data_IF_145503351526
#
_entry.id   IF_145503351526
#
_cell.length_a   1.000
_cell.length_b   1.000
_cell.length_c   1.000
_cell.angle_alpha   90.00
_cell.angle_beta   90.00
_cell.angle_gamma   90.00
#
_symmetry.space_group_name_H-M   'P 1'
#
loop_
_entity.id
_entity.type
_entity.pdbx_description
1 polymer ?
#
# COMPACT_ATOMS: atom_id res chain seq x y z
N UNK A 1 -3.07 26.94 0.98
CA UNK A 1 -2.11 26.17 -0.01
C UNK A 1 -2.55 25.23 -1.25
N UNK A 2 -2.78 26.10 -2.44
CA UNK A 2 -3.70 24.73 -3.30
C UNK A 2 -2.10 24.99 -4.95
N UNK A 3 -1.37 25.50 -4.27
CA UNK A 3 -0.86 25.86 -5.26
C UNK A 3 0.67 24.82 -6.38
N UNK A 4 0.20 23.56 -5.51
CA UNK A 4 1.50 22.29 -5.87
C UNK A 4 0.60 21.32 -6.80
N UNK A 5 -1.05 21.51 -6.70
CA UNK A 5 -2.16 20.96 -7.66
C UNK A 5 -2.39 21.47 -9.04
N UNK A 6 -2.19 23.02 -9.03
CA UNK A 6 -2.12 24.26 -10.44
C UNK A 6 -0.94 23.79 -10.87
N UNK A 7 0.44 24.04 -10.05
CA UNK A 7 1.41 23.93 -11.22
C UNK A 7 1.78 22.38 -11.46
N UNK A 8 1.36 21.73 -11.43
CA UNK A 8 1.37 19.89 -11.65
C UNK A 8 0.50 20.10 -12.63
N UNK A 9 -0.94 20.50 -12.80
CA UNK A 9 -2.24 20.56 -14.13
C UNK A 9 -1.23 21.35 -15.09
N UNK A 10 -0.72 22.24 -15.12
CA UNK A 10 -0.26 22.95 -15.76
C UNK A 10 1.10 22.62 -16.30
N UNK A 11 1.95 21.85 -16.07
CA UNK A 11 2.70 20.81 -16.54
C UNK A 11 2.80 20.00 -17.07
N UNK A 12 1.42 19.42 -16.48
CA UNK A 12 0.92 17.71 -17.41
C UNK A 12 0.23 18.53 -18.84
N UNK A 13 -0.64 20.02 -18.81
CA UNK A 13 -0.91 20.28 -20.23
C UNK A 13 0.40 20.28 -21.09
N UNK A 14 1.37 20.96 -20.48
CA UNK A 14 2.30 21.53 -21.20
C UNK A 14 3.82 20.29 -21.77
N UNK A 15 3.59 19.43 -21.19
CA UNK A 15 4.22 17.71 -21.38
C UNK A 15 3.30 16.83 -22.03
N UNK A 16 2.45 16.80 -22.68
CA UNK A 16 1.63 16.01 -23.41
C UNK A 16 1.16 14.36 -22.65
N UNK A 17 1.41 14.71 -21.32
CA UNK A 17 1.03 13.30 -20.65
C UNK A 17 -0.48 12.58 -20.87
N UNK A 18 -0.78 11.23 -20.74
CA UNK A 18 -1.79 11.02 -21.18
C UNK A 18 -3.04 10.87 -19.66
N UNK A 19 -3.34 10.83 -19.92
CA UNK A 19 -4.61 10.28 -18.39
C UNK A 19 -4.57 8.95 -17.84
N UNK A 20 -3.37 8.34 -18.65
CA UNK A 20 -3.12 7.31 -17.83
C UNK A 20 -1.93 7.50 -16.78
N UNK A 21 -0.95 8.52 -17.53
CA UNK A 21 0.48 8.81 -16.88
C UNK A 21 -0.14 9.86 -15.42
N UNK A 22 -0.91 10.63 -15.82
CA UNK A 22 -1.36 11.75 -15.52
C UNK A 22 -1.93 10.91 -13.48
N UNK A 23 -2.54 10.35 -13.73
CA UNK A 23 -3.64 9.01 -12.50
C UNK A 23 -2.30 8.42 -11.93
N UNK A 24 -1.19 7.80 -12.35
CA UNK A 24 -0.56 7.33 -11.93
C UNK A 24 0.68 8.03 -10.76
N UNK A 25 0.75 9.49 -11.77
CA UNK A 25 1.92 10.10 -10.69
C UNK A 25 0.77 10.63 -10.03
N UNK A 26 -0.22 11.16 -9.82
CA UNK A 26 -1.23 11.56 -8.79
C UNK A 26 -0.98 10.08 -7.80
N UNK A 27 -1.65 8.93 -7.75
CA UNK A 27 -1.14 8.17 -7.30
C UNK A 27 -0.08 7.83 -6.36
N UNK A 28 1.29 7.85 -6.75
CA UNK A 28 2.33 7.64 -6.76
C UNK A 28 2.94 9.44 -5.88
N UNK A 29 2.49 10.37 -5.89
CA UNK A 29 2.55 11.43 -5.60
C UNK A 29 3.21 11.25 -4.12
N UNK A 30 4.48 12.67 -4.13
CA UNK A 30 5.65 12.98 -2.73
C UNK A 30 4.27 12.98 -1.07
N UNK A 31 2.89 13.32 -2.06
CA UNK A 31 1.98 13.70 -0.48
C UNK A 31 1.77 12.39 0.89
N UNK A 32 2.28 13.04 1.94
CA UNK A 32 1.63 12.39 2.99
C UNK A 32 0.36 11.48 3.58
N UNK A 33 -0.35 10.86 2.83
CA UNK A 33 -1.67 10.57 2.33
C UNK A 33 -1.60 9.36 1.09
N UNK A 34 -1.78 8.29 1.39
CA UNK A 34 -1.94 7.25 0.32
C UNK A 34 -2.84 7.48 -0.61
N UNK A 35 -2.93 7.13 -2.25
CA UNK A 35 -3.76 7.24 -3.15
C UNK A 35 -4.83 6.63 -3.00
N UNK A 36 -5.89 7.55 -3.11
CA UNK A 36 -7.54 7.20 -3.10
C UNK A 36 -7.88 6.09 -3.52
N UNK A 37 -8.67 5.68 -2.76
CA UNK A 37 -8.91 4.04 -3.58
C UNK A 37 -9.67 3.91 -4.69
N UNK A 38 -10.28 5.18 -5.12
CA UNK A 38 -11.59 4.73 -6.61
C UNK A 38 -10.12 4.76 -7.54
N UNK A 39 -8.83 5.90 -7.73
CA UNK A 39 -8.31 6.51 -8.26
C UNK A 39 -7.38 5.19 -8.36
N UNK A 40 -7.16 4.41 -7.78
CA UNK A 40 -5.85 3.33 -7.57
C UNK A 40 -7.13 1.70 -8.58
N UNK A 41 -8.07 2.18 -8.20
CA UNK A 41 -8.83 0.82 -9.08
C UNK A 41 -8.90 1.77 -10.44
N UNK A 42 -9.54 2.78 -11.09
CA UNK A 42 -9.36 3.22 -12.36
C UNK A 42 -8.13 2.56 -13.03
N UNK A 43 -6.78 3.00 -11.95
CA UNK A 43 -5.98 2.59 -12.89
C UNK A 43 -5.11 1.18 -13.12
N UNK A 44 -5.83 0.43 -12.30
CA UNK A 44 -6.29 -1.23 -12.17
C UNK A 44 -6.72 -1.60 -13.55
N UNK A 45 -7.67 -1.15 -14.19
CA UNK A 45 -9.18 -0.64 -15.25
C UNK A 45 -8.20 -0.55 -16.45
N UNK A 46 -6.95 0.86 -16.19
CA UNK A 46 -6.11 0.97 -17.16
C UNK A 46 -4.86 0.03 -17.87
N UNK A 47 -4.81 -0.61 -16.90
CA UNK A 47 -3.94 -1.81 -17.39
C UNK A 47 -4.21 -2.92 -18.36
N UNK A 48 -5.58 -3.25 -18.46
CA UNK A 48 -6.37 -3.97 -19.60
C UNK A 48 -6.28 -3.65 -20.75
N UNK A 49 -5.71 -2.48 -21.12
CA UNK A 49 -5.31 -1.49 -22.76
C UNK A 49 -4.09 -1.65 -22.91
N UNK A 50 -3.45 -1.69 -23.77
CA UNK A 50 -2.02 -2.36 -23.96
C UNK A 50 -1.18 -1.16 -24.14
N UNK A 51 -1.77 0.10 -24.38
CA UNK A 51 -1.30 1.18 -24.72
C UNK A 51 -1.01 1.69 -23.36
N UNK A 52 -2.12 2.18 -22.64
CA UNK A 52 -2.10 2.49 -20.80
C UNK A 52 -1.14 1.49 -19.49
N UNK A 53 -1.00 0.22 -20.25
CA UNK A 53 -0.62 -0.77 -19.91
C UNK A 53 1.17 -0.40 -19.56
N UNK A 54 1.23 -0.10 -21.06
CA UNK A 54 2.70 0.41 -20.83
C UNK A 54 3.05 2.06 -20.35
N UNK A 55 2.28 2.82 -20.53
CA UNK A 55 2.47 4.02 -19.76
C UNK A 55 2.69 4.13 -18.33
N UNK A 56 1.36 3.28 -17.66
CA UNK A 56 0.99 2.95 -16.36
C UNK A 56 2.32 2.54 -15.53
N UNK A 57 3.08 1.07 -16.10
CA UNK A 57 4.16 0.59 -16.11
C UNK A 57 5.90 1.16 -16.28
N UNK A 58 5.38 1.94 -16.88
CA UNK A 58 7.07 3.00 -17.27
C UNK A 58 7.09 4.30 -15.94
N UNK A 59 6.12 4.81 -15.50
CA UNK A 59 5.83 5.81 -14.52
C UNK A 59 6.18 4.91 -13.22
N UNK A 60 5.49 3.59 -12.80
CA UNK A 60 5.79 2.96 -11.98
C UNK A 60 7.53 2.67 -11.76
N UNK A 61 8.01 1.90 -12.44
CA UNK A 61 9.51 1.37 -12.28
C UNK A 61 10.28 2.67 -12.57
N UNK A 62 9.72 3.74 -12.95
CA UNK A 62 10.65 5.27 -12.67
C UNK A 62 10.79 5.59 -11.25
N UNK A 63 9.54 5.29 -10.84
CA UNK A 63 9.39 5.40 -9.52
C UNK A 63 9.65 4.72 -7.84
N UNK A 64 9.93 3.71 -9.07
CA UNK A 64 10.79 2.57 -7.54
C UNK A 64 11.85 2.70 -7.97
N UNK A 65 12.75 3.76 -9.29
CA UNK A 65 13.81 3.65 -8.96
C UNK A 65 14.56 5.12 -7.92
N UNK A 66 13.44 5.61 -7.78
CA UNK A 66 13.67 7.06 -7.14
C UNK A 66 14.34 6.24 -5.38
N UNK A 67 15.32 7.42 -4.55
CA UNK A 67 16.23 7.54 -3.70
C UNK A 67 16.09 7.99 -2.61
N UNK A 68 16.57 8.41 -1.63
CA UNK A 68 16.71 9.06 0.14
C UNK A 68 15.39 9.88 0.22
N UNK A 69 15.42 10.71 0.20
CA UNK A 69 14.27 11.83 0.21
C UNK A 69 12.94 11.82 -0.61
N UNK A 70 13.21 10.65 -1.63
CA UNK A 70 11.89 10.58 -2.40
C UNK A 70 11.21 9.58 -1.96
N UNK A 71 11.76 8.82 -0.91
CA UNK A 71 11.33 7.50 -0.53
C UNK A 71 9.27 7.40 -0.83
N UNK A 72 8.85 7.89 -0.36
CA UNK A 72 7.22 8.25 -0.51
C UNK A 72 6.85 7.58 -1.73
N UNK A 73 7.44 8.16 -3.00
CA UNK A 73 7.11 7.63 -4.56
C UNK A 73 7.84 6.32 -4.55
N UNK A 74 8.81 5.94 -3.93
CA UNK A 74 9.05 4.25 -4.19
C UNK A 74 7.78 3.22 -3.19
N UNK A 75 7.57 3.83 -2.64
CA UNK A 75 6.65 3.25 -1.19
C UNK A 75 5.32 2.90 -1.91
N UNK A 76 4.74 3.95 -2.22
CA UNK A 76 3.46 4.53 -2.40
C UNK A 76 3.68 3.52 -4.31
N UNK A 77 4.45 3.97 -5.30
CA UNK A 77 4.67 2.73 -6.41
C UNK A 77 4.76 1.69 -6.24
N UNK A 78 5.19 1.18 -4.87
CA UNK A 78 5.35 -0.12 -4.33
C UNK A 78 3.72 -0.82 -4.13
N UNK A 79 3.03 -0.10 -3.33
CA UNK A 79 1.61 -0.04 -3.02
C UNK A 79 1.03 0.13 -3.74
N UNK A 80 1.05 0.65 -5.08
CA UNK A 80 -0.10 0.36 -6.25
C UNK A 80 0.11 -0.74 -6.99
N UNK A 81 1.32 -1.35 -7.09
CA UNK A 81 2.23 -2.36 -7.90
C UNK A 81 1.44 -3.92 -6.62
N UNK A 82 1.66 -3.67 -5.65
CA UNK A 82 0.70 -4.72 -5.23
C UNK A 82 -0.44 -4.86 -5.28
N UNK A 83 -1.19 -3.84 -5.58
CA UNK A 83 -2.82 -4.08 -5.54
C UNK A 83 -2.84 -4.27 -7.46
N UNK A 84 -2.24 -3.80 -7.99
CA UNK A 84 -2.37 -4.13 -9.90
C UNK A 84 -1.96 -5.50 -9.88
N UNK A 85 -0.95 -5.90 -9.27
CA UNK A 85 -0.60 -7.49 -9.16
C UNK A 85 -1.58 -8.03 -8.83
N UNK A 86 -3.14 -7.64 -7.85
CA UNK A 86 -4.16 -9.01 -7.32
C UNK A 86 -5.17 -8.35 -8.15
N UNK A 87 -5.53 -6.96 -8.92
CA UNK A 87 -6.69 -6.96 -9.54
C UNK A 87 -6.33 -6.54 -10.97
N UNK A 88 -5.40 -6.27 -11.11
CA UNK A 88 -5.01 -5.43 -12.99
C UNK A 88 -5.13 -6.83 -13.72
N UNK A 89 -4.66 -6.05 -14.62
CA UNK A 89 -4.43 -7.58 -16.10
C UNK A 89 -3.09 -8.63 -15.67
N UNK A 90 -3.03 -9.29 -15.88
CA UNK A 90 -2.17 -10.84 -16.52
C UNK A 90 -0.79 -10.49 -16.26
N UNK A 91 -0.90 -9.53 -17.34
CA UNK A 91 0.78 -8.83 -17.87
C UNK A 91 1.19 -7.96 -16.69
N UNK A 92 0.62 -7.71 -15.59
CA UNK A 92 1.28 -6.86 -14.59
C UNK A 92 2.23 -7.75 -13.62
N UNK A 93 1.71 -8.98 -13.18
CA UNK A 93 2.35 -10.35 -12.99
C UNK A 93 4.05 -10.04 -13.72
N UNK A 94 2.88 -10.48 -14.74
CA UNK A 94 4.44 -11.03 -15.59
C UNK A 94 5.64 -10.13 -15.46
N UNK A 95 5.29 -9.25 -16.33
CA UNK A 95 6.19 -8.00 -15.87
C UNK A 95 6.89 -7.67 -14.58
N UNK A 96 6.71 -7.99 -13.58
CA UNK A 96 6.86 -7.78 -12.68
C UNK A 96 7.85 -9.27 -11.83
N UNK A 97 7.29 -10.07 -12.80
CA UNK A 97 8.24 -11.37 -12.46
C UNK A 97 9.54 -11.27 -13.37
N UNK A 98 9.49 -10.58 -14.52
CA UNK A 98 10.69 -10.34 -15.78
C UNK A 98 11.72 -9.63 -15.45
N UNK A 99 11.03 -8.39 -14.58
CA UNK A 99 11.93 -7.25 -13.64
C UNK A 99 11.95 -7.50 -12.31
N UNK A 100 11.84 -8.85 -11.77
CA UNK A 100 11.99 -9.09 -10.14
C UNK A 100 13.07 -8.29 -9.41
N UNK A 101 14.42 -8.46 -10.15
CA UNK A 101 15.28 -7.75 -9.62
C UNK A 101 14.83 -6.30 -9.22
N UNK A 102 14.61 -5.42 -9.93
CA UNK A 102 14.49 -4.39 -9.68
C UNK A 102 13.76 -3.75 -8.08
N UNK A 103 12.82 -4.65 -7.96
CA UNK A 103 11.55 -4.73 -7.01
C UNK A 103 12.88 -5.69 -5.51
N UNK A 104 13.70 -6.53 -5.98
CA UNK A 104 14.28 -7.21 -4.90
C UNK A 104 15.26 -6.42 -4.38
N UNK A 105 15.91 -5.05 -4.60
CA UNK A 105 16.73 -4.50 -4.44
C UNK A 105 16.25 -3.82 -3.64
N UNK A 106 14.95 -3.34 -3.48
CA UNK A 106 14.15 -2.20 -2.86
C UNK A 106 13.75 -3.01 -1.43
N UNK A 107 14.27 -4.30 -1.22
CA UNK A 107 14.52 -4.83 0.22
C UNK A 107 15.52 -4.97 1.15
N UNK A 108 16.58 -3.96 0.71
CA UNK A 108 17.46 -3.42 1.68
C UNK A 108 17.39 -1.52 1.34
N UNK A 109 16.17 -0.87 1.24
CA UNK A 109 15.98 0.37 1.12
C UNK A 109 16.45 1.23 2.15
N UNK A 110 17.14 1.66 2.17
CA UNK A 110 17.65 3.01 3.43
C UNK A 110 17.08 4.39 3.44
N UNK A 111 16.45 5.13 4.25
CA UNK A 111 16.54 6.20 4.15
C UNK A 111 15.97 6.51 6.05
N UNK A 112 16.84 7.55 6.33
CA UNK A 112 16.92 7.68 7.83
C UNK A 112 16.28 9.58 7.75
N UNK A 113 15.46 9.78 8.16
CA UNK A 113 14.86 11.10 8.02
C UNK A 113 15.66 12.04 9.09
N UNK A 114 15.12 13.36 8.97
CA UNK A 114 15.97 14.52 9.57
C UNK A 114 15.90 14.59 11.29
N UNK A 115 14.87 13.65 12.00
CA UNK A 115 14.71 13.25 13.20
C UNK A 115 15.54 12.29 13.83
N UNK A 116 16.02 10.88 12.88
CA UNK A 116 16.73 9.78 12.96
C UNK A 116 15.60 8.41 12.75
N UNK A 117 14.32 8.81 12.25
CA UNK A 117 13.71 7.77 11.91
C UNK A 117 13.39 7.30 10.71
N UNK A 118 13.95 5.63 10.68
CA UNK A 118 14.17 4.88 9.58
C UNK A 118 12.71 5.08 8.57
N UNK A 119 12.77 5.76 7.84
CA UNK A 119 11.69 5.78 6.95
C UNK A 119 11.66 4.83 5.25
N UNK A 120 12.59 4.10 5.83
CA UNK A 120 13.02 2.77 4.57
C UNK A 120 12.34 1.40 5.37
N UNK A 121 12.08 1.45 6.42
CA UNK A 121 11.55 0.36 7.12
C UNK A 121 10.58 -0.07 6.35
N UNK A 122 9.69 0.73 6.02
CA UNK A 122 7.94 0.55 5.27
C UNK A 122 8.04 0.02 3.73
N UNK A 123 9.38 0.65 3.27
CA UNK A 123 9.38 0.43 1.76
C UNK A 123 10.19 -1.30 1.83
N UNK A 124 11.18 -1.64 2.58
CA UNK A 124 11.78 -2.68 2.85
C UNK A 124 10.75 -3.72 3.38
N UNK A 125 9.44 -3.50 4.03
CA UNK A 125 8.55 -4.67 4.32
C UNK A 125 7.73 -4.54 3.33
N UNK A 126 7.10 -3.82 2.52
CA UNK A 126 6.29 -3.50 1.09
C UNK A 126 6.77 -4.45 0.05
N UNK A 127 8.20 -4.33 0.25
CA UNK A 127 9.00 -4.62 -1.02
C UNK A 127 9.14 -6.77 -0.87
N UNK A 128 9.21 -6.90 0.29
CA UNK A 128 9.56 -8.28 0.73
C UNK A 128 8.75 -9.20 0.85
N UNK A 129 7.08 -8.20 1.08
CA UNK A 129 5.71 -9.05 1.02
C UNK A 129 5.30 -8.97 -0.49
N UNK A 130 5.50 -7.97 -1.52
CA UNK A 130 5.63 -8.16 -2.77
C UNK A 130 6.59 -8.98 -3.70
N UNK A 131 8.03 -8.95 -3.34
CA UNK A 131 8.60 -10.28 -3.77
C UNK A 131 8.03 -11.96 -3.50
N UNK A 132 7.66 -11.97 -1.71
CA UNK A 132 7.51 -13.11 -1.46
C UNK A 132 6.12 -13.81 -2.72
N UNK A 133 5.38 -12.71 -2.73
CA UNK A 133 3.98 -13.29 -3.53
C UNK A 133 4.32 -12.98 -4.63
N UNK A 134 5.34 -12.69 -5.59
CA UNK A 134 5.49 -13.05 -7.10
C UNK A 134 6.46 -14.27 -7.40
N UNK A 135 6.93 -14.58 -6.25
CA UNK A 135 7.20 -15.91 -6.50
C UNK A 135 6.46 -17.43 -6.44
N UNK A 136 5.79 -17.18 -5.34
CA UNK A 136 4.34 -18.43 -5.25
C UNK A 136 3.13 -17.68 -6.00
N UNK A 137 3.43 -18.90 -7.32
CA UNK A 137 2.15 -18.35 -8.36
C UNK A 137 0.90 -19.26 -7.74
N UNK A 138 0.54 -20.04 -7.05
CA UNK A 138 -0.55 -20.56 -6.55
C UNK A 138 -0.91 -19.66 -5.04
N UNK A 139 -0.37 -18.96 -4.53
CA UNK A 139 -1.26 -18.05 -3.80
C UNK A 139 -1.07 -16.55 -4.59
N UNK A 140 -0.37 -16.48 -5.37
CA UNK A 140 -1.05 -15.42 -5.95
C UNK A 140 -2.12 -15.53 -6.88
N UNK A 141 -2.36 -16.59 -7.27
CA UNK A 141 -3.66 -17.02 -8.39
C UNK A 141 -4.85 -17.11 -7.16
N UNK A 142 -4.50 -17.59 -5.72
CA UNK A 142 -5.97 -17.54 -4.85
C UNK A 142 -5.97 -16.35 -4.67
N UNK A 143 -5.06 -15.20 -4.15
CA UNK A 143 -4.80 -13.65 -4.04
C UNK A 143 -5.72 -12.64 -5.21
N UNK A 144 -5.45 -13.15 -6.38
CA UNK A 144 -6.10 -12.23 -7.18
C UNK A 144 -7.47 -12.84 -7.86
N UNK A 145 -8.12 -14.20 -7.74
CA UNK A 145 -9.18 -14.75 -7.48
C UNK A 145 -9.95 -14.04 -6.59
N UNK A 146 -9.27 -14.13 -5.38
CA UNK A 146 -10.16 -13.32 -4.03
C UNK A 146 -10.51 -12.03 -4.28
N UNK A 147 -9.24 -11.08 -4.52
CA UNK A 147 -9.39 -9.53 -4.98
C UNK A 147 -10.30 -9.19 -5.93
N UNK A 148 -10.34 -10.14 -6.99
CA UNK A 148 -11.22 -9.87 -8.84
C UNK A 148 -12.56 -9.89 -7.72
N UNK A 149 -13.06 -11.18 -7.29
CA UNK A 149 -14.81 -10.99 -6.45
C UNK A 149 -14.98 -10.11 -5.20
N UNK A 150 -14.12 -9.52 -4.87
CA UNK A 150 -14.17 -8.40 -4.02
C UNK A 150 -14.66 -6.71 -4.90
N UNK A 151 -13.68 -6.64 -5.97
CA UNK A 151 -13.94 -5.51 -7.00
C UNK A 151 -15.02 -5.79 -7.94
N UNK A 152 -15.46 -7.18 -8.08
CA UNK A 152 -16.76 -6.91 -8.61
C UNK A 152 -18.40 -6.85 -8.24
N UNK A 153 -18.12 -7.16 -6.68
CA UNK A 153 -19.25 -6.96 -5.44
C UNK A 153 -19.73 -5.06 -5.24
N UNK A 154 -18.47 -4.52 -5.24
CA UNK A 154 -18.12 -3.34 -4.87
C UNK A 154 -18.89 -2.16 -6.54
N UNK A 155 -18.69 -3.09 -7.53
CA UNK A 155 -19.23 -2.77 -9.03
C UNK A 155 -20.89 -2.60 -9.09
N UNK A 156 -21.60 -3.52 -8.03
CA UNK A 156 -22.83 -4.34 -8.72
C UNK A 156 -24.31 -3.60 -7.57
N UNK A 157 -23.50 -3.11 -6.49
CA UNK A 157 -24.40 -2.96 -5.07
C UNK A 157 -24.17 -1.23 -5.08
N UNK A 158 -25.04 -0.77 -6.05
CA UNK A 158 -25.44 0.50 -5.75
C UNK A 158 -26.76 0.75 -4.71
N UNK A 159 -26.26 0.35 -3.36
CA UNK A 159 -26.85 0.49 -2.08
C UNK A 159 -25.80 0.68 -0.74
N UNK A 160 -26.13 1.97 -0.19
CA UNK A 160 -25.61 1.98 1.01
C UNK A 160 -25.00 0.99 2.22
N UNK A 161 -23.77 0.38 2.12
CA UNK A 161 -23.82 0.28 3.35
C UNK A 161 -22.18 0.74 4.21
N UNK A 162 -22.06 1.40 4.71
CA UNK A 162 -20.75 1.75 5.68
C UNK A 162 -20.41 0.57 6.16
N UNK A 163 -18.73 0.25 5.44
CA UNK A 163 -18.45 -0.53 5.34
C UNK A 163 -16.60 0.52 6.30
N UNK A 164 -16.77 0.04 7.73
CA UNK A 164 -15.81 0.92 8.45
C UNK A 164 -14.91 -0.07 8.06
N UNK A 165 -13.90 0.43 7.41
CA UNK A 165 -12.57 -0.26 7.75
C UNK A 165 -11.34 -0.18 9.11
N UNK A 166 -11.26 -0.95 9.82
CA UNK A 166 -10.29 -0.76 10.76
C UNK A 166 -9.17 -0.52 10.30
N UNK A 167 -8.88 0.51 10.64
CA UNK A 167 -7.16 1.08 10.85
C UNK A 167 -6.44 0.35 11.64
N UNK A 168 -5.83 -0.97 10.72
CA UNK A 168 -5.06 -2.02 11.38
C UNK A 168 -3.94 -0.97 11.48
N UNK A 169 -3.46 -0.42 13.24
CA UNK A 169 -2.29 -0.05 13.62
C UNK A 169 -1.84 -0.88 14.23
N UNK A 170 -1.01 -1.17 13.22
CA UNK A 170 0.45 -2.00 13.89
C UNK A 170 1.09 -1.28 14.37
N UNK A 171 1.12 -1.00 15.57
CA UNK A 171 2.15 -0.72 16.76
C UNK A 171 3.08 -1.65 16.80
N UNK A 172 4.27 -1.44 16.77
CA UNK A 172 5.57 -1.99 17.11
C UNK A 172 5.58 -2.77 18.06
N UNK A 173 5.74 -3.83 18.55
CA UNK A 173 6.22 -4.81 20.03
C UNK A 173 7.14 -5.72 19.73
N UNK A 174 8.23 -4.77 20.56
CA UNK A 174 9.52 -5.11 20.86
C UNK A 174 9.40 -6.41 21.82
N UNK A 175 10.39 -7.48 22.16
CA UNK A 175 10.67 -8.16 23.07
C UNK A 175 9.86 -7.34 24.37
N UNK A 176 9.48 -9.32 25.30
CA UNK A 176 9.62 -9.28 26.40
C UNK A 176 9.04 -10.54 27.31
N UNK A 177 9.73 -11.12 27.75
CA UNK A 177 9.70 -12.13 28.54
C UNK A 177 8.55 -12.30 29.51
N UNK A 178 7.70 -13.42 30.15
CA UNK A 178 7.72 -14.21 31.09
C UNK A 178 6.94 -13.31 31.97
N UNK A 179 5.54 -13.09 32.72
CA UNK A 179 5.14 -13.44 34.23
C UNK A 179 3.62 -14.29 33.83
N UNK A 180 3.15 -14.78 34.00
CA UNK A 180 2.12 -15.69 34.53
C UNK A 180 1.35 -14.45 35.70
N UNK A 181 -0.37 -14.87 35.53
CA UNK A 181 -0.95 -14.70 36.36
C UNK A 181 -2.30 -15.02 36.39
N UNK A 182 -3.38 -15.44 37.10
CA UNK A 182 -4.77 -16.14 37.27
C UNK A 182 -5.74 -15.38 37.21
N UNK A 183 -6.71 -15.56 36.64
CA UNK A 183 -7.99 -14.74 36.57
C UNK A 183 -8.83 -15.65 37.82
N UNK A 184 -8.98 -15.33 38.90
CA UNK A 184 -10.27 -15.97 39.79
C UNK A 184 -10.27 -14.85 40.81
N UNK A 185 -12.14 -14.06 40.75
CA UNK A 185 -12.65 -13.74 41.51
C UNK A 185 -12.95 -15.00 42.53
N UNK A 186 -13.18 -14.34 43.93
CA UNK A 186 -14.74 -13.58 43.99
C UNK A 186 -14.79 -12.26 45.12
N UNK A 187 -15.85 -11.69 45.04
CA UNK A 187 -16.56 -10.67 45.81
C UNK A 187 -16.90 -11.39 47.15
N UNK A 188 -16.61 -10.70 48.41
CA UNK A 188 -17.30 -10.46 49.48
C UNK A 188 -16.59 -10.01 51.09
N UNK A 189 -17.05 -8.89 51.76
CA UNK A 189 -16.76 -8.04 52.46
C UNK A 189 -16.72 -8.63 53.55
N UNK A 190 -15.76 -7.63 54.88
CA UNK A 190 -15.66 -7.70 56.22
C UNK A 190 -16.51 -6.69 56.89
N UNK A 191 -17.26 -7.01 57.88
CA UNK A 191 -17.46 -5.76 59.04
C UNK A 191 -16.97 -5.04 60.15
N UNK A 192 -17.33 -3.49 59.73
CA UNK A 192 -17.06 -2.95 60.85
C UNK A 192 -16.55 -3.02 62.00
N UNK A 193 -15.62 -2.71 62.84
CA UNK A 193 -14.99 -2.91 64.07
C UNK A 193 -15.86 -1.78 64.90
N UNK A 194 -16.14 -2.45 66.26
CA UNK A 194 -16.80 -1.32 67.19
C UNK A 194 -15.62 -2.18 68.48
N UNK A 195 -15.57 -0.47 69.18
CA UNK A 195 -14.65 -0.51 70.47
C UNK A 195 -14.40 0.87 70.82
N UNK A 196 -14.01 1.06 71.66
CA UNK A 196 -14.73 1.34 72.95
C UNK A 196 -15.50 2.21 73.47
#
# INVERSE_FOLDING_TARGET
MQSSSLRRQMKNMVNNYTEAEVKVREATSNDHWGPPSGLVAEISDLTYNVVTFAEVMGIIWKRLNDHGKNWRHVYKALTLLDFLVKTGSERVPKACRDNIYAIQTLKDFQYLDRDGRDQGINVREKAKQLVSLLKDEEKLKRERSHALRNKSRVGASGSSTSVSYTSSSYTTRISGEDFSRCRGSPSSAPSFFMTP
#
